data_IF_338107405598
#
_entry.id   IF_338107405598
#
_cell.length_a   1.000
_cell.length_b   1.000
_cell.length_c   1.000
_cell.angle_alpha   90.00
_cell.angle_beta   90.00
_cell.angle_gamma   90.00
#
_symmetry.space_group_name_H-M   'P 1'
#
loop_
_entity.id
_entity.type
_entity.pdbx_description
1 polymer ?
#
# COMPACT_ATOMS: atom_id res chain seq x y z
N UNK A 1 -28.79 26.72 -42.07
CA UNK A 1 -27.52 26.86 -41.16
C UNK A 1 -27.56 25.79 -39.81
N UNK A 2 -29.03 25.40 -39.82
CA UNK A 2 -29.06 24.40 -38.52
C UNK A 2 -28.16 23.09 -38.37
N UNK A 3 -28.56 22.50 -39.53
CA UNK A 3 -27.59 21.54 -40.16
C UNK A 3 -26.04 21.52 -40.29
N UNK A 4 -25.39 22.64 -40.29
CA UNK A 4 -23.93 22.61 -40.45
C UNK A 4 -23.82 22.53 -38.58
N UNK A 5 -24.22 23.33 -37.65
CA UNK A 5 -24.00 23.61 -36.06
C UNK A 5 -23.87 22.12 -35.83
N UNK A 6 -25.27 21.48 -36.15
CA UNK A 6 -25.31 20.28 -35.25
C UNK A 6 -24.16 19.18 -35.96
N UNK A 7 -23.64 19.07 -37.28
CA UNK A 7 -22.35 18.15 -37.75
C UNK A 7 -21.31 18.90 -37.21
N UNK A 8 -20.68 19.89 -36.74
CA UNK A 8 -19.75 20.62 -36.04
C UNK A 8 -19.65 20.13 -34.56
N UNK A 9 -20.99 20.28 -34.32
CA UNK A 9 -21.06 19.48 -32.97
C UNK A 9 -20.58 17.88 -32.37
N UNK A 10 -21.43 17.33 -33.73
CA UNK A 10 -20.92 15.58 -33.59
C UNK A 10 -19.61 15.43 -34.01
N UNK A 11 -18.84 16.06 -35.45
CA UNK A 11 -17.40 15.91 -35.57
C UNK A 11 -16.76 16.23 -33.98
N UNK A 12 -17.19 17.57 -33.31
CA UNK A 12 -16.47 17.47 -32.08
C UNK A 12 -16.45 16.59 -30.96
N UNK A 13 -17.72 15.87 -31.01
CA UNK A 13 -17.50 14.88 -29.83
C UNK A 13 -17.07 13.72 -30.38
N UNK A 14 -17.33 13.40 -31.38
CA UNK A 14 -15.99 12.00 -32.26
C UNK A 14 -15.19 12.10 -31.89
N UNK A 15 -13.92 13.60 -32.02
CA UNK A 15 -12.90 13.79 -32.13
C UNK A 15 -12.53 13.81 -30.55
N UNK A 16 -13.16 14.22 -29.43
CA UNK A 16 -13.03 14.39 -28.02
C UNK A 16 -12.97 12.59 -27.96
N UNK A 17 -14.11 11.77 -28.26
CA UNK A 17 -14.13 10.59 -27.79
C UNK A 17 -13.16 9.66 -28.42
N UNK A 18 -12.54 10.02 -29.65
CA UNK A 18 -11.35 9.30 -30.05
C UNK A 18 -9.91 9.93 -29.18
N UNK A 19 -9.55 10.85 -29.03
CA UNK A 19 -8.50 11.16 -28.27
C UNK A 19 -8.72 10.52 -26.68
N UNK A 20 -9.82 10.35 -26.18
CA UNK A 20 -9.74 9.54 -24.80
C UNK A 20 -10.07 8.55 -25.17
N UNK A 21 -9.81 7.40 -26.20
CA UNK A 21 -10.13 6.31 -26.79
C UNK A 21 -8.50 6.09 -26.61
N UNK A 22 -7.46 7.06 -27.78
CA UNK A 22 -6.22 6.66 -27.82
C UNK A 22 -5.32 6.58 -27.08
N UNK A 23 -6.15 7.87 -25.96
CA UNK A 23 -4.99 7.68 -24.38
C UNK A 23 -5.39 7.06 -23.61
N UNK A 24 -6.72 6.46 -23.63
CA UNK A 24 -6.58 5.24 -22.73
C UNK A 24 -5.84 3.80 -23.24
N UNK A 25 -5.85 3.53 -24.60
CA UNK A 25 -5.50 2.60 -25.00
C UNK A 25 -3.18 2.71 -25.12
N UNK A 26 -2.82 4.17 -25.29
CA UNK A 26 -1.30 4.52 -24.85
C UNK A 26 -1.22 3.86 -23.09
N UNK A 27 -2.30 4.45 -22.54
CA UNK A 27 -1.72 4.31 -21.33
C UNK A 27 -1.91 2.93 -20.47
N UNK A 28 -2.83 2.25 -21.06
CA UNK A 28 -2.71 0.42 -20.82
C UNK A 28 -1.94 -0.32 -21.66
N UNK A 29 -1.87 0.29 -22.77
CA UNK A 29 -0.10 -0.86 -23.17
C UNK A 29 0.32 -0.38 -22.93
N UNK A 30 1.62 0.82 -22.20
CA UNK A 30 2.35 1.23 -21.80
C UNK A 30 2.94 0.49 -20.52
N UNK A 31 3.90 -0.12 -21.40
CA UNK A 31 5.11 -0.74 -20.13
C UNK A 31 5.47 0.17 -19.13
N UNK A 32 5.40 -0.55 -18.20
CA UNK A 32 5.81 0.20 -17.05
C UNK A 32 7.65 -0.14 -16.55
N UNK A 33 8.73 0.38 -17.07
CA UNK A 33 10.03 0.13 -16.55
C UNK A 33 9.97 -0.45 -15.42
N UNK A 34 10.74 -1.79 -14.65
CA UNK A 34 10.73 -2.00 -13.29
C UNK A 34 11.59 -1.92 -12.66
N UNK A 35 11.92 -0.23 -12.57
CA UNK A 35 13.35 0.29 -11.98
C UNK A 35 13.47 0.07 -10.14
N UNK A 36 12.19 -0.86 -10.15
CA UNK A 36 12.46 -0.72 -8.53
C UNK A 36 11.06 -1.77 -8.03
N UNK A 37 11.77 -2.78 -7.26
CA UNK A 37 11.03 -3.71 -6.61
C UNK A 37 12.09 -4.94 -5.98
N UNK A 38 11.46 -5.84 -5.27
CA UNK A 38 12.17 -6.95 -4.84
C UNK A 38 12.48 -7.86 -5.79
N UNK A 39 13.50 -8.53 -5.70
CA UNK A 39 13.58 -9.66 -6.69
C UNK A 39 12.91 -11.22 -5.79
N UNK A 40 12.65 -12.27 -6.65
CA UNK A 40 11.93 -13.48 -6.14
C UNK A 40 13.14 -13.64 -4.90
N UNK A 41 14.04 -13.47 -4.92
CA UNK A 41 15.46 -14.30 -3.81
C UNK A 41 15.15 -13.38 -2.41
N UNK A 42 15.41 -11.98 -3.20
CA UNK A 42 15.11 -10.65 -1.92
C UNK A 42 13.72 -11.04 -0.97
N UNK A 43 12.94 -11.23 -1.98
CA UNK A 43 11.94 -10.97 -1.53
C UNK A 43 10.81 -12.29 -0.27
N UNK A 44 11.89 -13.69 -0.88
CA UNK A 44 11.99 -14.75 -0.11
C UNK A 44 12.72 -15.05 1.09
N UNK A 45 14.01 -14.05 0.65
CA UNK A 45 14.99 -13.73 1.99
C UNK A 45 14.31 -13.27 3.40
N UNK A 46 13.37 -12.07 2.81
CA UNK A 46 12.98 -11.73 3.75
C UNK A 46 11.53 -12.31 4.35
N UNK A 47 11.17 -12.86 4.09
CA UNK A 47 9.70 -14.06 4.25
C UNK A 47 10.71 -14.68 5.07
N UNK A 48 12.04 -15.64 5.00
CA UNK A 48 12.90 -16.80 5.99
C UNK A 48 13.73 -15.73 7.14
N UNK A 49 13.30 -14.23 6.70
CA UNK A 49 13.96 -13.75 8.02
C UNK A 49 12.91 -14.13 9.31
N UNK A 50 13.16 -14.66 10.23
CA UNK A 50 12.54 -14.70 11.37
C UNK A 50 12.91 -13.49 12.19
N UNK A 51 11.62 -12.59 12.23
CA UNK A 51 12.10 -11.22 13.42
C UNK A 51 12.16 -12.13 14.86
N UNK A 52 12.90 -12.19 15.57
CA UNK A 52 12.83 -12.22 17.08
C UNK A 52 11.63 -11.78 17.29
N UNK A 53 10.62 -12.30 17.68
CA UNK A 53 10.11 -12.22 18.69
C UNK A 53 10.49 -11.96 20.21
N UNK A 54 10.93 -10.76 20.25
CA UNK A 54 11.10 -10.13 21.33
C UNK A 54 9.80 -10.35 22.48
N UNK A 55 9.93 -11.27 22.85
CA UNK A 55 9.11 -11.98 24.56
C UNK A 55 9.49 -10.48 24.94
N UNK A 56 8.26 -9.25 25.78
CA UNK A 56 8.04 -8.43 26.50
C UNK A 56 8.25 -9.06 27.76
N UNK A 57 9.43 -8.47 28.41
CA UNK A 57 9.43 -8.83 30.12
C UNK A 57 8.28 -8.87 30.67
N UNK A 58 8.16 -10.32 31.18
CA UNK A 58 7.14 -10.59 31.75
C UNK A 58 6.82 -9.75 33.21
N UNK A 59 5.89 -8.83 34.04
CA UNK A 59 6.33 -7.94 34.74
C UNK A 59 6.39 -9.38 36.43
N UNK A 60 7.42 -9.08 36.53
CA UNK A 60 7.22 -9.96 37.94
C UNK A 60 6.15 -9.80 39.40
N UNK A 61 5.41 -10.62 39.35
CA UNK A 61 4.68 -10.88 40.24
C UNK A 61 5.12 -10.63 41.13
N UNK A 62 4.89 -9.32 41.90
CA UNK A 62 4.82 -8.89 43.24
C UNK A 62 4.48 -9.96 44.78
N UNK A 63 5.42 -10.94 44.75
CA UNK A 63 4.82 -11.59 45.91
C UNK A 63 4.41 -11.05 46.84
N UNK A 64 3.13 -11.56 47.75
CA UNK A 64 2.74 -10.66 49.02
C UNK A 64 3.55 -10.16 49.67
N UNK A 65 3.64 -8.83 49.90
CA UNK A 65 4.22 -8.36 50.97
C UNK A 65 4.34 -8.89 52.29
N UNK A 66 5.78 -9.00 52.78
CA UNK A 66 6.16 -9.17 53.91
C UNK A 66 5.56 -8.64 54.91
N UNK A 67 4.73 -9.28 55.64
CA UNK A 67 4.46 -8.06 56.54
C UNK A 67 5.26 -7.75 57.91
N UNK A 68 5.62 -6.22 58.45
CA UNK A 68 6.10 -5.87 58.92
C UNK A 68 7.15 -6.52 59.99
N UNK A 69 7.96 -7.01 60.78
CA UNK A 69 8.45 -7.61 61.59
C UNK A 69 8.45 -6.05 62.88
N UNK A 70 7.47 -6.20 63.87
CA UNK A 70 7.34 -5.68 64.92
C UNK A 70 9.21 -5.92 65.85
N UNK A 71 9.20 -5.04 66.41
CA UNK A 71 10.73 -5.40 67.31
C UNK A 71 9.85 -6.07 68.50
N UNK A 72 10.69 -6.52 69.53
CA UNK A 72 10.27 -6.85 71.01
C UNK A 72 11.09 -5.76 71.82
N UNK A 73 10.31 -5.43 72.99
CA UNK A 73 10.54 -4.89 74.19
C UNK A 73 12.35 -4.62 74.76
#
# INVERSE_FOLDING_TARGET
MQSAAILEKEVSDLRAENKKKKRKRTRSTRQISREQGLSVSEALGLIQAEEPVIEAPIPRQAGPASAPLQPPY
#
